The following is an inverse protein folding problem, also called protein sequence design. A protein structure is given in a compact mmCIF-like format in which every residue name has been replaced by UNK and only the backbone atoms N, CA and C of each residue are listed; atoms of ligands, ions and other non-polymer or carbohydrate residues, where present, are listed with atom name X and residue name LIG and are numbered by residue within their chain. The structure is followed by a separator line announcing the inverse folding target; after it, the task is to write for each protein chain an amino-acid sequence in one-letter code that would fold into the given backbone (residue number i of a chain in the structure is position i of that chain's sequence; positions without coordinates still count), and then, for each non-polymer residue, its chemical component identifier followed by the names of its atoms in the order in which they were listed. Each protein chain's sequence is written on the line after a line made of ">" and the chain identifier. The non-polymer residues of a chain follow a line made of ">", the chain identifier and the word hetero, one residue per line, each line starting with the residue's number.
data_IF_964250353597
#
_entry.id   IF_964250353597
#
_cell.length_a   1.000
_cell.length_b   1.000
_cell.length_c   1.000
_cell.angle_alpha   90.00
_cell.angle_beta   90.00
_cell.angle_gamma   90.00
#
_symmetry.space_group_name_H-M   'P 1'
#
loop_
_entity.id
_entity.type
_entity.pdbx_description
1 polymer ?
#
# COMPACT_ATOMS: atom_id res chain seq x y z
N UNK A 1 10.21 9.73 27.25
CA UNK A 1 10.65 8.75 26.42
C UNK A 1 10.10 8.70 25.45
N UNK A 2 11.05 8.37 24.28
CA UNK A 2 10.03 8.05 22.74
C UNK A 2 9.72 6.76 22.80
N UNK A 3 8.33 6.21 22.34
CA UNK A 3 8.29 4.48 22.65
C UNK A 3 8.86 4.20 20.68
N UNK A 4 9.67 3.81 20.70
CA UNK A 4 10.65 2.88 20.01
C UNK A 4 10.06 1.33 19.82
N UNK A 5 10.02 0.72 18.89
CA UNK A 5 9.98 -0.88 19.08
C UNK A 5 9.77 -1.47 17.34
N UNK A 6 10.39 -2.49 17.23
CA UNK A 6 10.53 -3.61 16.38
C UNK A 6 9.91 -4.85 16.45
N UNK A 7 9.13 -4.97 15.62
CA UNK A 7 8.01 -6.21 15.65
C UNK A 7 8.35 -7.48 14.45
N UNK A 8 8.45 -8.61 14.09
CA UNK A 8 8.54 -9.38 12.99
C UNK A 8 7.91 -10.61 13.42
N UNK A 9 6.63 -10.73 12.66
CA UNK A 9 5.09 -11.69 13.00
C UNK A 9 4.36 -11.74 12.19
N UNK A 10 4.18 -11.84 10.93
CA UNK A 10 5.25 -12.46 10.28
C UNK A 10 6.05 -11.16 9.14
N UNK A 11 4.99 -9.68 9.42
CA UNK A 11 5.87 -8.87 8.50
C UNK A 11 6.83 -8.01 10.12
N UNK A 12 7.67 -7.40 9.30
CA UNK A 12 8.85 -6.19 9.82
C UNK A 12 7.99 -5.23 10.13
N UNK A 13 7.37 -4.90 11.61
CA UNK A 13 6.98 -3.81 11.45
C UNK A 13 8.26 -2.49 12.33
N UNK A 14 7.98 -1.98 11.93
CA UNK A 14 9.14 -0.76 12.48
C UNK A 14 8.01 0.46 13.27
N UNK A 15 7.95 0.50 14.19
CA UNK A 15 7.17 1.77 14.88
C UNK A 15 7.67 2.56 16.01
N UNK A 16 7.36 3.73 15.81
CA UNK A 16 7.88 4.85 16.28
C UNK A 16 7.90 6.29 15.27
N UNK A 17 8.51 7.15 16.42
CA UNK A 17 8.12 8.79 15.91
C UNK A 17 9.41 8.99 14.98
N UNK A 18 9.23 9.41 13.97
CA UNK A 18 10.46 10.00 12.84
C UNK A 18 10.71 8.91 11.63
N UNK A 19 9.71 7.41 12.17
CA UNK A 19 10.00 6.46 11.64
C UNK A 19 10.49 6.15 10.20
N UNK A 20 9.41 7.51 9.53
CA UNK A 20 9.22 7.74 7.85
C UNK A 20 10.53 7.37 7.27
N UNK A 21 11.44 8.28 8.21
CA UNK A 21 12.62 8.33 7.50
C UNK A 21 13.67 6.67 7.47
N UNK A 22 13.33 6.16 7.69
CA UNK A 22 13.57 4.31 7.45
C UNK A 22 12.82 4.08 6.10
N UNK A 23 12.37 4.71 5.34
CA UNK A 23 11.60 4.41 4.08
C UNK A 23 12.37 3.80 3.07
N UNK A 24 13.52 4.36 2.76
CA UNK A 24 14.33 3.97 1.76
C UNK A 24 15.23 2.74 1.98
N UNK A 25 15.35 2.52 3.79
CA UNK A 25 16.28 1.22 4.25
C UNK A 25 15.11 0.13 3.64
N UNK A 26 13.64 0.32 3.95
CA UNK A 26 12.78 -0.35 3.62
C UNK A 26 12.66 -0.83 2.43
N UNK A 27 12.47 -0.24 1.22
CA UNK A 27 12.49 -0.23 -0.27
C UNK A 27 13.86 -1.11 -0.18
N UNK A 28 14.58 -0.66 0.27
CA UNK A 28 16.40 -1.31 -0.18
C UNK A 28 16.12 -3.30 0.29
N UNK A 29 15.59 -3.01 1.47
CA UNK A 29 15.56 -4.72 1.87
C UNK A 29 14.30 -5.45 1.46
N UNK A 30 13.62 -4.72 0.77
CA UNK A 30 12.67 -5.17 -0.61
C UNK A 30 12.92 -5.61 -2.04
N UNK A 31 14.11 -5.29 -2.25
CA UNK A 31 14.47 -5.11 -3.17
C UNK A 31 14.34 -3.73 -4.27
N UNK A 32 13.35 -2.96 -3.79
CA UNK A 32 12.67 -1.68 -4.69
C UNK A 32 13.66 -0.89 -4.67
N UNK A 33 13.84 -0.17 -6.50
CA UNK A 33 15.30 0.50 -6.78
C UNK A 33 13.99 1.82 -7.33
N UNK A 34 12.76 1.63 -8.10
CA UNK A 34 11.98 2.67 -8.53
C UNK A 34 10.50 2.25 -7.76
N UNK A 35 10.31 2.84 -6.34
CA UNK A 35 8.69 2.40 -6.26
C UNK A 35 7.74 3.15 -6.42
N UNK A 36 6.38 2.95 -6.80
CA UNK A 36 5.03 3.80 -6.80
C UNK A 36 4.55 3.82 -5.34
N UNK A 37 4.53 4.87 -4.96
CA UNK A 37 3.88 5.53 -4.03
C UNK A 37 2.57 5.69 -3.93
N UNK A 38 1.48 4.51 -3.51
CA UNK A 38 -0.22 5.02 -3.66
C UNK A 38 -0.60 5.31 -3.03
N UNK A 39 -1.59 6.47 -2.98
CA UNK A 39 -2.10 7.03 -1.50
C UNK A 39 -3.62 7.42 -2.26
N UNK A 40 -4.33 8.03 -1.11
CA UNK A 40 -5.73 8.70 -1.81
C UNK A 40 -5.66 10.02 -1.91
N UNK A 41 -6.75 10.61 -2.81
CA UNK A 41 -6.72 11.93 -3.06
C UNK A 41 -6.91 12.96 -1.86
N UNK A 42 -6.96 12.66 -0.94
CA UNK A 42 -7.46 13.24 0.33
C UNK A 42 -5.78 13.75 0.66
N UNK A 43 -5.26 12.41 0.80
CA UNK A 43 -3.43 12.83 1.63
C UNK A 43 -2.29 13.22 0.54
N UNK A 44 -2.94 12.98 -1.04
CA UNK A 44 -1.86 13.65 -2.29
C UNK A 44 -1.19 14.77 -2.00
N UNK A 45 -1.94 15.83 -1.64
CA UNK A 45 -1.65 17.09 -1.75
C UNK A 45 -1.10 17.60 -0.06
N UNK A 46 -0.98 16.69 0.88
CA UNK A 46 -0.72 16.76 2.14
C UNK A 46 0.84 16.67 2.19
N UNK A 47 1.63 18.05 3.12
CA UNK A 47 2.51 17.99 3.20
C UNK A 47 3.57 16.87 3.55
N UNK A 48 2.65 15.73 4.63
CA UNK A 48 3.47 14.42 4.85
C UNK A 48 3.19 13.34 3.55
N UNK A 49 2.59 13.58 2.37
CA UNK A 49 3.08 13.08 0.93
C UNK A 49 4.12 13.39 0.44
N UNK A 50 4.17 15.07 0.63
CA UNK A 50 5.25 15.76 0.06
C UNK A 50 6.78 15.48 0.49
N UNK A 51 6.14 15.45 2.37
CA UNK A 51 8.05 14.95 2.52
C UNK A 51 8.33 13.63 2.56
N UNK A 52 7.52 12.78 2.51
CA UNK A 52 7.84 11.09 2.22
C UNK A 52 8.57 11.10 0.89
N UNK A 53 7.87 11.89 -0.02
CA UNK A 53 8.50 11.99 -1.52
C UNK A 53 10.02 12.70 -1.73
N UNK A 54 9.59 13.42 -1.17
CA UNK A 54 11.16 13.90 -0.49
C UNK A 54 12.36 13.24 -0.33
N UNK A 55 11.83 12.56 0.86
CA UNK A 55 12.95 11.47 1.39
C UNK A 55 12.80 10.04 0.26
N UNK A 56 12.31 9.80 -0.40
CA UNK A 56 12.46 8.69 -1.76
C UNK A 56 13.40 9.22 -2.50
N UNK A 57 13.12 10.53 -2.83
CA UNK A 57 13.98 11.53 -4.09
C UNK A 57 15.49 11.28 -3.55
N UNK A 58 15.98 11.91 -1.75
CA UNK A 58 16.72 12.32 -2.14
C UNK A 58 17.79 10.96 -1.79
N UNK A 59 16.99 9.65 -1.55
CA UNK A 59 17.70 8.38 -1.17
C UNK A 59 17.58 7.61 -2.96
N UNK A 60 17.29 8.29 -3.96
CA UNK A 60 17.57 8.18 -5.61
C UNK A 60 16.17 7.19 -5.96
N UNK A 61 15.25 7.05 -5.28
CA UNK A 61 14.27 6.05 -5.43
C UNK A 61 13.41 6.36 -6.09
N UNK A 62 13.21 7.90 -6.53
CA UNK A 62 12.47 9.14 -7.25
C UNK A 62 11.07 9.34 -6.20
N UNK A 63 10.37 9.47 -7.56
CA UNK A 63 8.42 10.61 -7.18
C UNK A 63 7.60 9.84 -7.39
N UNK A 64 7.73 8.48 -7.74
CA UNK A 64 7.05 8.07 -8.62
C UNK A 64 5.24 8.26 -7.34
N UNK A 65 4.18 8.50 -7.93
CA UNK A 65 2.94 8.81 -7.17
C UNK A 65 1.35 8.71 -7.75
N UNK A 66 0.79 7.72 -7.29
CA UNK A 66 -0.29 7.14 -7.81
C UNK A 66 -1.39 7.82 -7.02
N UNK A 67 -2.14 8.48 -7.41
CA UNK A 67 -3.15 9.69 -5.86
C UNK A 67 -4.83 9.39 -6.69
N UNK A 68 -5.26 8.80 -7.48
CA UNK A 68 -6.39 8.56 -7.71
C UNK A 68 -7.22 7.32 -7.18
N UNK A 69 -7.11 7.00 -5.76
CA UNK A 69 -7.67 6.15 -4.88
C UNK A 69 -9.45 7.04 -4.74
N UNK A 70 -10.20 6.77 -4.37
CA UNK A 70 -11.49 6.49 -3.95
C UNK A 70 -11.75 6.57 -2.98
N UNK A 71 -12.58 6.72 -1.77
CA UNK A 71 -12.96 6.10 -0.78
C UNK A 71 -13.66 4.52 -1.07
N UNK A 72 -13.37 3.45 -0.36
CA UNK A 72 -13.98 2.17 -0.81
C UNK A 72 -13.18 1.90 -2.41
N UNK A 73 -12.17 1.71 -2.73
CA UNK A 73 -11.56 1.96 -4.28
C UNK A 73 -12.32 0.93 -4.89
N UNK A 74 -12.31 0.80 -6.26
CA UNK A 74 -13.24 -0.25 -7.30
C UNK A 74 -11.95 -0.21 -8.36
N UNK A 75 -12.76 -1.59 -9.39
CA UNK A 75 -11.67 -2.38 -9.80
C UNK A 75 -11.00 -0.93 -11.55
N UNK A 76 -11.82 0.32 -10.94
CA UNK A 76 -11.56 1.30 -12.05
C UNK A 76 -10.22 2.19 -11.37
N UNK A 77 -9.97 2.33 -10.06
CA UNK A 77 -8.65 2.74 -9.94
C UNK A 77 -7.75 1.48 -9.80
N UNK A 78 -7.91 0.77 -9.60
CA UNK A 78 -6.82 -0.84 -9.65
C UNK A 78 -6.49 -0.16 -10.88
N UNK A 79 -7.31 -0.61 -12.18
CA UNK A 79 -6.65 -0.48 -13.21
C UNK A 79 -5.98 0.52 -13.69
N UNK A 80 -5.86 1.83 -13.25
CA UNK A 80 -5.92 2.95 -13.08
C UNK A 80 -4.39 2.74 -12.67
N UNK A 81 -4.14 2.43 -11.17
CA UNK A 81 -2.77 2.41 -10.29
C UNK A 81 -2.26 1.18 -11.13
N UNK A 82 -2.75 0.36 -11.78
CA UNK A 82 -2.00 -1.05 -12.48
C UNK A 82 -1.07 -0.29 -13.44
N UNK A 83 -1.71 0.59 -14.44
CA UNK A 83 -1.19 0.99 -15.99
C UNK A 83 -0.07 2.09 -15.28
N UNK A 84 -0.82 2.72 -14.02
CA UNK A 84 0.26 3.90 -13.54
C UNK A 84 1.76 3.30 -13.28
N UNK A 85 1.42 2.18 -12.57
CA UNK A 85 2.84 1.18 -12.04
C UNK A 85 3.32 0.94 -13.62
N UNK A 86 2.85 0.38 -14.39
CA UNK A 86 3.86 -0.20 -15.60
C UNK A 86 4.29 0.76 -16.70
N UNK A 87 3.96 1.84 -16.50
CA UNK A 87 4.01 3.03 -17.55
C UNK A 87 5.37 3.58 -16.91
N UNK A 88 5.03 3.68 -15.61
CA UNK A 88 6.58 4.15 -14.62
C UNK A 88 7.22 3.55 -15.22
N UNK A 89 7.26 2.11 -14.98
CA UNK A 89 8.31 1.41 -15.10
C UNK A 89 8.91 1.09 -13.30
N UNK A 90 7.91 1.13 -12.49
CA UNK A 90 7.90 0.32 -11.02
C UNK A 90 8.42 -0.88 -10.79
N UNK A 91 9.09 -1.06 -9.58
CA UNK A 91 9.83 -2.68 -9.80
C UNK A 91 9.13 -2.92 -8.10
N UNK A 92 7.94 -2.20 -7.51
CA UNK A 92 7.94 -2.08 -5.75
C UNK A 92 6.59 -0.81 -5.79
N UNK A 93 5.71 -1.42 -4.65
CA UNK A 93 4.45 -0.38 -4.39
C UNK A 93 4.91 -0.10 -2.59
N UNK A 94 5.08 1.51 -2.43
CA UNK A 94 4.39 1.72 -1.17
C UNK A 94 2.99 2.19 -0.78
N UNK A 95 2.29 1.36 -0.47
CA UNK A 95 1.27 1.34 0.32
C UNK A 95 1.07 2.46 1.71
N UNK A 96 0.70 3.65 1.40
CA UNK A 96 0.52 4.85 2.04
C UNK A 96 -0.57 5.11 2.34
N UNK A 97 -1.19 5.62 3.51
CA UNK A 97 -2.71 6.15 3.65
C UNK A 97 -3.42 5.18 4.63
N UNK A 98 -5.10 5.48 4.74
CA UNK A 98 -5.69 4.83 5.21
C UNK A 98 -6.22 3.37 4.95
N UNK A 99 -7.02 2.89 5.52
CA UNK A 99 -7.73 1.30 4.52
C UNK A 99 -7.65 1.53 3.00
N UNK A 100 -8.19 2.37 2.21
CA UNK A 100 -8.14 2.53 1.07
C UNK A 100 -6.89 2.32 0.47
N UNK A 101 -5.98 3.32 0.71
CA UNK A 101 -4.71 3.74 0.33
C UNK A 101 -3.95 2.44 0.18
N UNK A 102 -4.31 1.60 1.17
CA UNK A 102 -3.31 0.31 1.65
C UNK A 102 -3.66 -0.58 1.05
N UNK A 103 -5.44 -0.98 1.20
CA UNK A 103 -6.18 -1.80 -0.07
C UNK A 103 -5.56 -1.59 -1.46
N UNK A 104 -5.71 -0.84 -2.20
CA UNK A 104 -5.42 -0.24 -3.25
C UNK A 104 -4.08 -0.80 -3.67
N UNK A 105 -3.14 0.03 -2.85
CA UNK A 105 -1.77 -0.35 -3.05
C UNK A 105 -1.18 -1.71 -3.16
N UNK A 106 -1.90 -2.26 -2.52
CA UNK A 106 -1.79 -4.12 -2.02
C UNK A 106 -1.69 -4.59 -3.32
N UNK A 107 -3.35 -4.22 -3.76
CA UNK A 107 -3.96 -4.56 -5.41
C UNK A 107 -3.13 -4.05 -6.18
N UNK A 108 -2.61 -2.95 -6.86
CA UNK A 108 -1.58 -2.70 -7.65
C UNK A 108 -0.52 -3.03 -7.64
N UNK A 109 0.33 -3.68 -6.42
CA UNK A 109 1.64 -5.33 -6.37
C UNK A 109 1.09 -6.32 -7.07
N UNK A 110 0.06 -6.63 -6.10
CA UNK A 110 -0.70 -7.88 -6.96
C UNK A 110 -0.90 -7.95 -8.54
N UNK A 111 -1.45 -6.57 -8.58
CA UNK A 111 -2.29 -7.11 -10.19
C UNK A 111 -0.86 -6.54 -11.44
N UNK A 112 0.17 -6.19 -10.63
CA UNK A 112 1.15 -5.28 -11.73
C UNK A 112 1.37 -6.62 -12.72
N UNK A 113 1.51 -7.73 -12.31
CA UNK A 113 2.22 -8.82 -13.09
C UNK A 113 0.96 -9.69 -13.46
N UNK A 114 -0.27 -9.57 -13.04
CA UNK A 114 -1.33 -10.82 -13.69
C UNK A 114 -1.98 -10.31 -14.99
N UNK A 115 -2.44 -11.75 -15.55
CA UNK A 115 -3.31 -11.65 -16.92
C UNK A 115 -4.32 -12.13 -16.88
N UNK A 116 -5.27 -12.00 -15.70
CA UNK A 116 -6.27 -12.37 -15.35
C UNK A 116 -7.55 -11.09 -14.88
N UNK A 117 -8.34 -10.84 -14.99
CA UNK A 117 -9.22 -10.03 -14.43
C UNK A 117 -9.05 -9.98 -12.91
N UNK A 118 -9.12 -9.27 -11.71
CA UNK A 118 -9.01 -8.90 -10.28
C UNK A 118 -10.15 -9.90 -9.85
N UNK A 119 -11.20 -10.00 -10.67
CA UNK A 119 -12.12 -10.76 -9.97
C UNK A 119 -12.52 -12.34 -9.90
N UNK A 120 -11.37 -12.85 -10.86
CA UNK A 120 -10.53 -13.99 -11.08
C UNK A 120 -10.23 -14.75 -9.66
N UNK A 121 -9.87 -13.73 -8.94
CA UNK A 121 -8.80 -13.81 -7.35
C UNK A 121 -9.60 -13.42 -6.38
N UNK A 122 -11.11 -13.31 -6.30
CA UNK A 122 -11.85 -13.15 -5.22
C UNK A 122 -11.51 -14.29 -4.32
N UNK A 123 -11.67 -13.69 -2.89
CA UNK A 123 -11.57 -14.75 -1.79
C UNK A 123 -12.57 -15.90 -1.65
N UNK A 124 -12.75 -16.83 -3.05
CA UNK A 124 -13.41 -17.99 -2.93
C UNK A 124 -12.54 -19.52 -2.91
N UNK A 125 -13.18 -20.02 -2.16
CA UNK A 125 -12.41 -21.17 -2.15
C UNK A 125 -10.88 -21.43 -1.95
N UNK A 126 -10.21 -21.82 -3.81
CA UNK A 126 -8.87 -21.87 -3.69
C UNK A 126 -8.53 -21.15 -4.88
N UNK A 127 -9.51 -19.87 -5.18
CA UNK A 127 -8.85 -18.95 -6.27
C UNK A 127 -7.67 -18.35 -6.28
N UNK A 128 -7.23 -18.12 -5.19
CA UNK A 128 -5.99 -17.36 -4.74
C UNK A 128 -4.66 -17.62 -5.54
N UNK A 129 -5.01 -19.33 -5.80
CA UNK A 129 -4.19 -20.09 -6.73
C UNK A 129 -4.10 -20.26 -7.72
N UNK A 130 -4.52 -19.11 -8.73
CA UNK A 130 -4.80 -18.82 -9.91
C UNK A 130 -3.66 -17.82 -10.04
N UNK A 131 -3.45 -17.18 -8.99
CA UNK A 131 -2.00 -16.07 -9.67
C UNK A 131 -0.91 -16.67 -9.48
N UNK A 132 -0.03 -16.18 -10.31
CA UNK A 132 1.15 -15.73 -10.61
C UNK A 132 2.17 -15.46 -9.49
N UNK A 133 2.34 -16.13 -8.31
CA UNK A 133 3.00 -15.54 -7.28
C UNK A 133 3.88 -14.94 -7.49
N UNK A 134 4.88 -15.36 -8.59
CA UNK A 134 6.51 -14.74 -8.65
C UNK A 134 5.96 -13.42 -8.92
N UNK A 135 5.34 -13.05 -9.76
CA UNK A 135 4.81 -11.82 -10.27
C UNK A 135 3.74 -10.43 -10.16
N UNK A 136 4.01 -11.00 -8.72
CA UNK A 136 3.33 -10.07 -7.39
C UNK A 136 4.65 -9.34 -7.16
N UNK A 137 4.35 -7.61 -6.80
CA UNK A 137 5.37 -6.60 -7.06
C UNK A 137 5.72 -6.67 -4.69
N UNK A 138 6.88 -6.29 -4.58
CA UNK A 138 6.83 -6.37 -3.11
C UNK A 138 5.87 -5.01 -3.03
N UNK A 139 5.98 -5.53 -1.41
CA UNK A 139 5.52 -4.01 -0.54
C UNK A 139 5.80 -4.14 0.37
N UNK A 140 5.59 -2.64 0.44
CA UNK A 140 6.08 -1.54 2.26
C UNK A 140 4.54 -0.82 2.21
N UNK A 141 4.69 -1.17 3.68
CA UNK A 141 2.88 -0.80 4.09
C UNK A 141 3.41 0.91 4.73
N UNK A 142 3.05 1.76 5.27
CA UNK A 142 2.84 2.96 5.81
C UNK A 142 1.33 3.22 5.95
N UNK A 143 1.11 3.28 7.03
CA UNK A 143 -0.15 3.16 7.38
C UNK A 143 -0.57 4.77 8.41
N UNK A 144 -1.68 5.91 7.72
CA UNK A 144 -1.52 7.35 8.57
C UNK A 144 -2.64 7.47 8.99
N UNK A 145 -3.52 5.83 9.44
CA UNK A 145 -4.47 5.59 10.42
C UNK A 145 -4.23 4.64 11.28
N UNK A 146 -5.11 4.87 12.61
CA UNK A 146 -5.58 3.05 13.23
C UNK A 146 -6.57 2.38 13.35
N UNK A 147 -6.27 1.55 13.38
CA UNK A 147 -7.74 0.17 13.37
C UNK A 147 -8.00 -0.61 12.28
N UNK A 148 -7.77 -0.35 10.97
CA UNK A 148 -8.32 -0.92 10.10
C UNK A 148 -7.10 -2.05 9.66
N UNK A 149 -6.01 -2.43 10.04
CA UNK A 149 -5.20 -3.81 9.93
C UNK A 149 -4.52 -3.92 8.71
N UNK A 150 -4.68 -3.32 7.80
CA UNK A 150 -4.83 -3.78 5.88
C UNK A 150 -2.98 -3.86 5.75
N UNK A 151 -2.42 -2.75 6.68
CA UNK A 151 -0.93 -3.33 6.97
C UNK A 151 -0.14 -4.14 7.36
N UNK A 152 -1.18 -5.04 8.04
CA UNK A 152 -0.83 -6.70 8.24
C UNK A 152 -1.73 -7.59 8.03
N UNK A 153 -2.52 -7.09 6.43
CA UNK A 153 -3.59 -7.77 6.19
C UNK A 153 -3.14 -8.88 4.79
N UNK A 154 -3.13 -10.16 4.68
CA UNK A 154 -2.88 -10.90 3.74
C UNK A 154 -4.30 -10.65 3.20
N UNK A 155 -5.20 -9.50 2.24
CA UNK A 155 -6.32 -9.48 1.90
C UNK A 155 -6.10 -7.91 1.56
N UNK A 156 -6.95 -7.39 0.84
CA UNK A 156 -7.75 -5.72 0.44
C UNK A 156 -9.26 -6.24 -0.01
N UNK A 157 -9.91 -5.08 0.11
CA UNK A 157 -11.39 -4.50 -0.24
C UNK A 157 -11.40 -3.93 -1.04
N UNK A 158 -11.78 -4.37 -2.21
CA UNK A 158 -12.27 -4.12 -3.84
C UNK A 158 -13.71 -4.08 -3.55
N UNK A 159 -14.34 -2.53 -4.09
CA UNK A 159 -15.47 -2.77 -4.41
C UNK A 159 -16.01 -2.72 -6.00
N UNK A 160 -16.87 -3.76 -6.10
CA UNK A 160 -17.46 -3.87 -7.42
C UNK A 160 -18.21 -2.74 -7.84
N UNK A 161 -18.25 -2.31 -9.20
CA UNK A 161 -18.59 -0.56 -9.61
C UNK A 161 -19.87 -1.14 -10.14
N UNK A 162 -20.10 -1.97 -10.56
CA UNK A 162 -21.69 -2.89 -11.43
C UNK A 162 -22.35 -2.94 -10.14
N UNK A 163 -21.81 -3.98 -9.48
CA UNK A 163 -22.55 -4.63 -8.26
C UNK A 163 -22.56 -4.29 -7.25
N UNK A 164 -21.99 -2.92 -6.63
CA UNK A 164 -21.32 -1.79 -5.20
C UNK A 164 -21.06 -3.16 -4.45
N UNK A 165 -21.20 -4.54 -4.53
CA UNK A 165 -20.40 -5.01 -3.64
C UNK A 165 -19.02 -5.24 -3.18
N UNK A 166 -18.57 -5.09 -2.24
CA UNK A 166 -17.18 -5.02 -1.23
C UNK A 166 -16.91 -6.71 -1.45
N UNK A 167 -15.58 -6.97 -1.92
CA UNK A 167 -15.36 -7.97 -2.80
C UNK A 167 -13.71 -8.38 -2.39
N UNK A 168 -13.52 -9.09 -1.59
CA UNK A 168 -12.30 -9.24 -0.75
C UNK A 168 -11.07 -10.22 -1.88
N UNK A 169 -9.70 -9.60 -2.16
CA UNK A 169 -9.06 -10.46 -2.68
C UNK A 169 -7.81 -10.83 -1.79
N UNK A 170 -7.51 -12.35 -1.64
CA UNK A 170 -6.95 -12.59 -0.96
C UNK A 170 -5.35 -13.51 -1.50
N UNK A 171 -4.33 -12.75 -1.02
CA UNK A 171 -3.12 -13.99 -1.44
C UNK A 171 -1.94 -13.67 -0.45
N UNK A 172 -1.36 -14.98 0.02
CA UNK A 172 -0.30 -15.04 0.81
C UNK A 172 0.73 -13.74 1.10
N UNK A 173 1.48 -13.83 -0.28
CA UNK A 173 1.85 -12.68 -0.84
C UNK A 173 1.45 -11.23 -1.17
N UNK A 174 0.04 -11.16 -1.07
CA UNK A 174 -0.18 -9.56 -0.47
C UNK A 174 0.25 -8.90 0.79
N UNK A 175 0.68 -9.98 1.78
CA UNK A 175 1.00 -9.39 3.48
C UNK A 175 2.17 -8.18 2.93
N UNK A 176 2.19 -6.90 3.64
CA UNK A 176 3.46 -6.45 3.05
C UNK A 176 4.57 -7.06 3.67
N UNK A 177 5.49 -6.68 3.15
CA UNK A 177 6.99 -7.64 3.50
C UNK A 177 7.70 -6.42 4.65
N UNK A 178 7.87 -5.28 4.80
CA UNK A 178 8.26 -4.38 5.90
C UNK A 178 6.74 -3.22 6.06
N UNK A 179 6.75 -2.89 7.28
CA UNK A 179 5.33 -2.16 7.64
C UNK A 179 6.57 -0.77 8.69
N UNK A 180 6.32 0.31 7.87
CA UNK A 180 6.21 1.78 8.84
C UNK A 180 5.23 2.00 9.40
N UNK A 181 5.09 2.13 11.06
CA UNK A 181 4.15 2.42 11.84
C UNK A 181 4.70 3.89 12.60
N UNK A 182 4.66 4.77 11.77
CA UNK A 182 5.38 6.31 12.54
C UNK A 182 4.21 6.68 12.85
N UNK A 183 3.79 7.68 14.43
CA UNK A 183 2.27 8.09 14.48
C UNK A 183 2.22 9.35 14.54
N UNK A 184 3.38 9.81 14.19
CA UNK A 184 3.74 11.35 13.56
C UNK A 184 2.66 11.69 12.16
N UNK A 185 2.63 10.79 11.72
CA UNK A 185 2.02 10.53 10.07
C UNK A 185 0.87 10.74 10.49
N UNK A 186 0.12 10.80 11.67
CA UNK A 186 -1.69 10.54 11.87
C UNK A 186 -1.98 11.84 12.99
N UNK A 187 -0.85 12.77 12.93
CA UNK A 187 -1.45 13.89 13.64
C UNK A 187 -2.31 14.75 13.06
N UNK A 188 -2.11 14.64 12.07
CA UNK A 188 -3.03 15.91 10.66
C UNK A 188 -3.85 15.54 10.55
N UNK A 189 -4.60 14.33 11.37
CA UNK A 189 -6.01 13.29 10.83
C UNK A 189 -7.04 14.08 11.38
N UNK A 190 -8.23 14.15 10.85
CA UNK A 190 -9.51 15.16 11.13
C UNK A 190 -10.10 14.19 12.48
N UNK A 191 -10.19 15.35 13.37
CA UNK A 191 -10.66 14.23 14.68
C UNK A 191 -11.76 13.59 14.71
N UNK A 192 -13.26 13.48 13.77
CA UNK A 192 -13.71 12.57 13.13
C UNK A 192 -13.57 11.10 12.86
N UNK A 193 -12.51 11.27 12.53
CA UNK A 193 -11.76 10.21 11.93
C UNK A 193 -10.68 9.39 13.17
N UNK A 194 -10.59 9.85 13.45
CA UNK A 194 -9.78 9.64 15.19
C UNK A 194 -10.43 8.98 16.34
N UNK A 195 -11.72 9.38 16.55
CA UNK A 195 -12.78 8.78 17.33
C UNK A 195 -13.36 7.17 17.46
#
# INVERSE_FOLDING_TARGET
>A
MSLVGNWSYPTNIKFGAGRIAELPDACAATGMTKPLLVTDRGLADLPITAATLDILEAAGLGRGLFADVDPNPNEINLEAGVAAYRAGGHDGVIAFGGGSGLDLGKMVAFMAGQTRPVWEFEDVGDWWTRADSDAIAPIVAVPTTAGTGSEVGRASVITNSVTHAKKIIFHPKVLPSVVICDPELTVGMPKFITA
#
